data_IF_006735736505
#
_entry.id   IF_006735736505
#
_cell.length_a   1.000
_cell.length_b   1.000
_cell.length_c   1.000
_cell.angle_alpha   90.00
_cell.angle_beta   90.00
_cell.angle_gamma   90.00
#
_symmetry.space_group_name_H-M   'P 1'
#
loop_
_entity.id
_entity.type
_entity.pdbx_description
1 polymer ?
#
# COMPACT_ATOMS: atom_id res chain seq x y z
N UNK A 1 16.26 5.48 -0.99
CA UNK A 1 15.90 6.30 -0.10
C UNK A 1 15.56 7.87 -0.87
N UNK A 2 14.70 8.45 -0.84
CA UNK A 2 13.76 9.26 -1.85
C UNK A 2 13.45 10.72 -1.42
N UNK A 3 13.51 11.71 -2.24
CA UNK A 3 13.36 12.77 -1.86
C UNK A 3 14.23 13.44 -0.35
N UNK A 4 15.22 13.07 -0.66
CA UNK A 4 16.50 13.27 0.73
C UNK A 4 15.95 12.89 1.97
N UNK A 5 14.82 12.29 2.03
CA UNK A 5 14.43 11.93 3.71
C UNK A 5 14.94 10.80 3.86
N UNK A 6 15.26 10.31 5.09
CA UNK A 6 15.85 9.08 5.64
C UNK A 6 14.72 9.07 6.56
N UNK A 7 13.62 8.24 5.79
CA UNK A 7 12.31 7.13 6.12
C UNK A 7 12.23 5.83 6.67
N UNK A 8 13.58 5.80 6.95
CA UNK A 8 14.13 3.83 7.45
C UNK A 8 14.01 3.54 8.43
N UNK A 9 12.55 2.86 8.73
CA UNK A 9 11.92 2.25 10.07
C UNK A 9 10.79 3.16 10.34
N UNK A 10 10.06 3.48 9.70
CA UNK A 10 8.67 4.31 9.81
C UNK A 10 7.81 4.51 9.04
N UNK A 11 8.75 5.13 7.66
CA UNK A 11 7.56 5.47 6.38
C UNK A 11 7.20 4.72 5.31
N UNK A 12 7.34 2.94 5.84
CA UNK A 12 6.76 2.40 4.82
C UNK A 12 5.61 2.28 4.48
N UNK A 13 4.57 2.49 4.54
CA UNK A 13 3.33 3.01 4.43
C UNK A 13 2.91 4.06 3.68
N UNK A 14 3.86 5.33 3.80
CA UNK A 14 4.14 6.81 3.30
C UNK A 14 4.56 6.26 1.79
N UNK A 15 5.59 5.30 2.05
CA UNK A 15 5.81 5.09 0.35
C UNK A 15 4.69 4.35 -0.40
N UNK A 16 4.27 3.56 0.43
CA UNK A 16 3.33 2.38 0.03
C UNK A 16 1.87 3.30 -0.79
N UNK A 17 1.87 4.56 0.06
CA UNK A 17 0.46 5.60 -0.26
C UNK A 17 1.07 6.66 -1.69
N UNK A 18 2.50 6.68 -1.49
CA UNK A 18 3.19 7.33 -2.57
C UNK A 18 3.21 6.49 -3.86
N UNK A 19 2.82 5.11 -3.92
CA UNK A 19 3.44 4.20 -5.03
C UNK A 19 1.73 4.46 -5.58
N UNK A 20 0.84 4.02 -4.42
CA UNK A 20 -0.66 4.12 -5.13
C UNK A 20 -0.83 5.63 -5.36
N UNK A 21 -0.73 6.79 -5.18
CA UNK A 21 -0.99 7.81 -5.90
C UNK A 21 -0.36 7.95 -7.08
N UNK A 22 0.61 7.45 -7.20
CA UNK A 22 1.32 7.67 -8.73
C UNK A 22 0.97 6.92 -9.83
N UNK A 23 0.12 6.12 -9.34
CA UNK A 23 -0.87 5.42 -10.00
C UNK A 23 -2.72 6.07 -10.75
N UNK A 24 -2.34 6.96 -9.80
CA UNK A 24 -3.96 7.66 -9.94
C UNK A 24 -3.31 8.81 -10.99
N UNK A 25 -2.24 9.58 -10.72
CA UNK A 25 -1.27 10.25 -11.55
C UNK A 25 -1.70 9.37 -13.01
N UNK A 26 -0.97 8.33 -12.97
CA UNK A 26 -0.44 7.84 -14.57
C UNK A 26 -1.66 7.66 -14.99
N UNK A 27 -2.33 7.39 -14.63
CA UNK A 27 -4.40 6.99 -15.39
C UNK A 27 -5.06 8.28 -15.29
N UNK A 28 -4.56 9.06 -14.98
CA UNK A 28 -5.39 10.56 -15.61
C UNK A 28 -6.76 11.36 -14.54
N UNK A 29 -6.61 9.86 -13.25
CA UNK A 29 -7.78 10.75 -12.51
C UNK A 29 -7.05 11.75 -11.78
N UNK A 30 -5.84 12.40 -10.96
CA UNK A 30 -5.61 13.69 -10.25
C UNK A 30 -4.48 14.19 -11.34
N UNK A 31 -4.31 15.36 -11.34
CA UNK A 31 -2.74 15.92 -11.62
C UNK A 31 -2.24 16.50 -10.29
N UNK A 32 -3.16 16.24 -9.41
CA UNK A 32 -2.26 16.40 -8.08
C UNK A 32 -0.93 16.06 -7.63
N UNK A 33 0.14 16.90 -7.46
CA UNK A 33 1.59 15.98 -7.12
C UNK A 33 1.00 15.00 -6.22
N UNK A 34 2.26 14.05 -6.44
CA UNK A 34 2.86 12.96 -5.22
C UNK A 34 2.61 13.85 -3.66
N UNK A 35 2.20 13.40 -2.82
CA UNK A 35 2.54 14.08 -1.41
C UNK A 35 3.62 13.77 -0.80
N UNK A 36 4.45 14.91 -0.13
CA UNK A 36 5.50 14.54 0.97
C UNK A 36 5.10 13.91 2.17
N UNK A 37 5.82 13.23 3.13
CA UNK A 37 5.38 12.78 4.24
C UNK A 37 4.64 14.16 5.33
N UNK A 38 5.19 15.44 4.67
CA UNK A 38 4.61 16.33 6.12
C UNK A 38 3.79 16.63 5.54
N UNK A 39 3.26 16.86 4.04
CA UNK A 39 1.58 16.56 3.20
C UNK A 39 0.35 15.62 3.73
N UNK A 40 1.32 14.63 4.26
CA UNK A 40 0.23 13.49 4.39
C UNK A 40 -0.22 13.15 5.76
N UNK A 41 1.14 13.99 6.91
CA UNK A 41 1.11 14.37 8.25
C UNK A 41 -0.12 15.07 8.39
N UNK A 42 -0.36 16.46 7.51
CA UNK A 42 -0.70 17.97 7.50
C UNK A 42 -2.36 17.27 7.48
N UNK A 43 -2.54 16.47 6.51
CA UNK A 43 -4.16 16.14 6.23
C UNK A 43 -4.68 15.01 7.15
N UNK A 44 -3.91 14.38 7.96
CA UNK A 44 -3.99 13.11 9.30
C UNK A 44 -4.43 14.50 10.31
N UNK A 45 -3.85 15.71 10.66
CA UNK A 45 -3.96 16.48 11.26
C UNK A 45 -5.50 17.30 11.30
N UNK A 46 -5.29 17.69 9.86
CA UNK A 46 -6.60 18.17 9.69
C UNK A 46 -8.00 18.01 9.92
N UNK A 47 -7.89 16.52 9.49
CA UNK A 47 -8.94 15.32 9.62
C UNK A 47 -9.51 15.17 11.22
N UNK A 48 -8.17 15.78 11.81
CA UNK A 48 -8.51 15.53 13.62
C UNK A 48 -8.23 13.97 13.55
N UNK A 49 -7.90 13.07 12.38
CA UNK A 49 -7.33 11.90 12.85
C UNK A 49 -6.25 11.89 14.01
N UNK A 50 -5.03 12.56 13.84
CA UNK A 50 -3.98 13.01 14.74
C UNK A 50 -4.49 14.15 15.05
N UNK A 51 -3.33 14.28 16.48
CA UNK A 51 -2.99 15.33 17.27
C UNK A 51 -2.04 16.36 16.26
N UNK A 52 -1.62 17.76 16.46
CA UNK A 52 -0.55 18.41 16.45
C UNK A 52 0.48 18.34 16.00
N UNK A 53 1.01 17.28 17.52
CA UNK A 53 2.36 16.79 17.84
C UNK A 53 2.91 15.77 16.62
N UNK A 54 1.53 14.72 16.10
CA UNK A 54 2.13 14.19 14.44
C UNK A 54 2.29 14.75 13.68
N UNK A 55 2.61 15.98 13.28
CA UNK A 55 3.31 16.59 12.08
C UNK A 55 4.61 17.01 12.27
N UNK A 56 5.10 16.24 11.06
CA UNK A 56 6.69 16.38 11.40
C UNK A 56 7.31 15.29 12.25
N UNK A 57 6.33 14.21 12.84
CA UNK A 57 6.94 13.23 13.66
C UNK A 57 7.64 12.00 12.68
N UNK A 58 8.09 10.83 13.51
CA UNK A 58 8.54 9.72 12.42
C UNK A 58 7.59 8.44 12.82
N UNK A 59 6.18 9.37 13.32
CA UNK A 59 4.88 7.88 13.38
C UNK A 59 4.64 7.44 12.14
N UNK A 60 4.95 5.98 12.34
CA UNK A 60 4.20 5.01 11.25
C UNK A 60 2.67 4.97 11.28
N UNK A 61 2.08 5.23 9.85
CA UNK A 61 0.90 5.19 9.56
C UNK A 61 0.03 3.73 9.23
N UNK A 62 -0.91 3.27 8.99
CA UNK A 62 -1.87 2.25 8.68
C UNK A 62 -2.87 2.55 7.43
N UNK A 63 -3.41 1.03 7.12
CA UNK A 63 -4.04 1.06 6.14
C UNK A 63 -5.46 2.09 6.08
N UNK A 64 -6.03 2.54 7.56
CA UNK A 64 -6.93 3.23 7.77
C UNK A 64 -6.40 4.77 7.41
N UNK A 65 -5.27 5.22 7.97
CA UNK A 65 -5.11 6.43 7.67
C UNK A 65 -4.74 6.78 5.78
N UNK A 66 -4.15 5.28 5.41
CA UNK A 66 -3.83 5.48 3.97
C UNK A 66 -4.93 6.38 3.49
N UNK A 67 -6.17 5.46 3.69
CA UNK A 67 -7.47 5.23 2.93
C UNK A 67 -8.52 6.94 2.98
N UNK A 68 -7.91 7.51 4.48
CA UNK A 68 -8.40 8.91 4.57
C UNK A 68 -7.15 9.70 4.27
N UNK A 69 -6.43 9.89 3.77
CA UNK A 69 -5.28 10.71 2.56
C UNK A 69 -5.91 10.92 1.14
N UNK A 70 -6.17 9.60 1.10
CA UNK A 70 -6.82 9.56 -0.57
C UNK A 70 -8.30 10.11 -0.87
N UNK A 71 -9.10 10.03 0.34
CA UNK A 71 -10.35 10.14 0.60
C UNK A 71 -10.42 12.11 0.52
N UNK A 72 -9.32 12.30 1.82
CA UNK A 72 -9.79 13.58 1.73
C UNK A 72 -9.04 14.40 0.78
N UNK A 73 -7.68 14.10 -0.03
CA UNK A 73 -6.70 15.12 -1.02
C UNK A 73 -7.38 13.89 -2.49
N UNK A 74 -7.91 13.34 -2.41
CA UNK A 74 -8.27 12.75 -4.32
C UNK A 74 -9.56 12.82 -4.35
N UNK A 75 -10.60 12.29 -3.03
CA UNK A 75 -12.27 12.25 -3.50
C UNK A 75 -11.94 10.41 -3.46
N UNK A 76 -11.21 9.87 -3.43
CA UNK A 76 -10.79 8.56 -3.49
C UNK A 76 -11.53 7.80 -2.40
N UNK A 77 -12.56 6.66 -2.31
CA UNK A 77 -12.92 5.77 -1.41
C UNK A 77 -11.98 4.54 -1.67
N UNK A 78 -11.77 4.07 -0.10
CA UNK A 78 -11.14 2.85 -0.28
C UNK A 78 -12.09 1.66 0.18
N UNK A 79 -11.71 0.44 -0.12
CA UNK A 79 -12.43 -0.45 0.13
C UNK A 79 -11.49 -0.83 1.30
N UNK A 80 -11.65 -2.31 2.65
CA UNK A 80 -11.04 -2.62 3.61
C UNK A 80 -11.12 -4.21 3.84
N UNK A 81 -10.04 -4.81 3.58
CA UNK A 81 -9.61 -6.33 3.88
C UNK A 81 -9.22 -6.59 5.00
N UNK A 82 -9.73 -6.92 6.13
CA UNK A 82 -9.01 -7.31 7.60
C UNK A 82 -8.83 -8.95 7.77
N UNK A 83 -7.53 -9.27 8.20
CA UNK A 83 -7.46 -10.44 8.66
C UNK A 83 -6.88 -10.75 9.84
N UNK A 84 -7.25 -11.60 10.37
CA UNK A 84 -6.82 -11.90 12.19
C UNK A 84 -5.14 -12.59 12.01
N UNK A 85 -5.03 -13.10 10.95
CA UNK A 85 -3.81 -13.90 10.72
C UNK A 85 -3.09 -13.60 9.03
N UNK A 86 -1.62 -13.90 9.28
CA UNK A 86 -1.33 -13.81 7.83
C UNK A 86 -1.52 -15.11 7.10
N UNK A 87 -2.23 -16.24 7.70
CA UNK A 87 -2.90 -17.54 7.49
C UNK A 87 -3.99 -16.94 6.26
N UNK A 88 -4.72 -15.99 6.73
CA UNK A 88 -6.17 -15.92 6.68
C UNK A 88 -6.16 -14.61 5.03
N UNK A 89 -4.85 -14.36 4.96
CA UNK A 89 -4.24 -13.41 3.62
C UNK A 89 -4.67 -14.53 2.32
N UNK A 90 -4.25 -15.80 2.55
CA UNK A 90 -4.76 -16.68 1.83
C UNK A 90 -5.90 -16.67 0.92
N UNK A 91 -6.56 -16.67 2.13
CA UNK A 91 -8.42 -16.95 2.19
C UNK A 91 -8.54 -15.75 1.55
N UNK A 92 -7.99 -14.71 1.20
CA UNK A 92 -8.40 -13.47 0.73
C UNK A 92 -7.87 -12.85 -0.93
N UNK A 93 -7.07 -14.10 -1.84
CA UNK A 93 -6.66 -13.77 -2.38
C UNK A 93 -7.72 -13.96 -3.89
N UNK A 94 -8.58 -14.45 -3.36
CA UNK A 94 -9.73 -14.57 -4.51
C UNK A 94 -10.30 -12.71 -4.44
N UNK A 95 -10.67 -12.39 -3.51
CA UNK A 95 -10.83 -10.76 -3.44
C UNK A 95 -10.12 -9.57 -3.45
N UNK A 96 -8.63 -10.21 -3.37
CA UNK A 96 -8.10 -9.61 -3.98
C UNK A 96 -8.00 -10.09 -5.41
N UNK A 97 -7.74 -11.27 -6.57
CA UNK A 97 -8.06 -11.29 -7.86
C UNK A 97 -9.16 -10.70 -8.40
N UNK A 98 -10.24 -10.88 -8.27
CA UNK A 98 -11.78 -9.55 -8.24
C UNK A 98 -11.12 -8.13 -8.58
N UNK A 99 -10.57 -7.64 -7.00
CA UNK A 99 -10.30 -5.96 -6.99
C UNK A 99 -9.38 -5.76 -8.34
N UNK A 100 -8.10 -6.48 -8.82
CA UNK A 100 -7.33 -6.72 -9.55
C UNK A 100 -7.73 -6.84 -11.28
N UNK A 101 -8.49 -7.11 -11.25
CA UNK A 101 -9.57 -7.42 -12.71
C UNK A 101 -10.65 -6.01 -12.76
N UNK A 102 -10.84 -5.93 -11.29
CA UNK A 102 -11.98 -4.98 -11.50
C UNK A 102 -12.10 -3.42 -11.26
N UNK A 103 -10.96 -3.37 -10.42
CA UNK A 103 -10.43 -1.69 -10.26
C UNK A 103 -9.05 -1.41 -10.86
N UNK A 104 -8.26 -2.69 -10.49
CA UNK A 104 -6.53 -2.29 -10.64
C UNK A 104 -5.71 -1.60 -10.27
N UNK A 105 -5.97 -0.80 -8.89
CA UNK A 105 -5.19 -0.30 -8.44
C UNK A 105 -4.52 -0.81 -7.69
N UNK A 106 -3.06 -0.62 -7.35
CA UNK A 106 -2.01 -1.31 -5.75
C UNK A 106 -2.52 -1.15 -4.69
N UNK A 107 -2.95 -2.27 -3.76
CA UNK A 107 -3.24 -2.81 -2.86
C UNK A 107 -2.33 -2.57 -1.98
N UNK A 108 -2.32 -1.24 -0.66
CA UNK A 108 -1.24 -1.63 0.67
C UNK A 108 -2.26 -2.65 1.78
N UNK A 109 -0.42 -3.30 2.28
CA UNK A 109 -1.38 -4.65 3.05
C UNK A 109 -0.12 -3.56 4.34
N UNK A 110 -0.53 -3.80 5.46
CA UNK A 110 -0.11 -3.38 6.37
C UNK A 110 -0.34 -4.25 7.76
N UNK A 111 1.10 -4.79 8.76
CA UNK A 111 0.88 -6.03 9.56
C UNK A 111 2.09 -6.04 10.00
N UNK A 112 2.35 -6.82 11.41
CA UNK A 112 3.75 -6.93 11.66
C UNK A 112 4.33 -5.69 11.91
N UNK A 113 4.11 -4.49 12.12
CA UNK A 113 4.76 -3.33 11.80
C UNK A 113 5.62 -2.88 10.35
N UNK A 114 5.13 -3.34 9.34
CA UNK A 114 5.92 -3.45 8.16
C UNK A 114 4.38 -3.32 6.98
N UNK A 115 4.85 -2.53 6.14
CA UNK A 115 4.33 -2.28 4.68
C UNK A 115 4.70 -2.76 4.00
N UNK A 116 3.65 -3.04 2.68
CA UNK A 116 4.17 -3.31 1.89
C UNK A 116 3.40 -3.00 0.57
N UNK A 117 2.94 -3.07 -0.70
CA UNK A 117 2.48 -2.73 -1.93
C UNK A 117 2.47 -3.99 -2.99
N UNK A 118 0.93 -4.77 -2.75
CA UNK A 118 0.28 -5.91 -3.28
C UNK A 118 0.17 -5.33 -4.65
N UNK A 119 0.61 -5.68 -5.78
CA UNK A 119 0.37 -5.40 -7.77
C UNK A 119 -0.21 -6.87 -8.12
N UNK A 120 -0.74 -7.32 -7.33
CA UNK A 120 -1.02 -8.61 -8.23
C UNK A 120 -0.93 -10.09 -7.57
N UNK A 121 -1.77 -10.98 -7.62
CA UNK A 121 -1.96 -12.38 -6.89
C UNK A 121 -1.88 -13.38 -8.08
N UNK A 122 -1.28 -14.68 -8.03
CA UNK A 122 -1.75 -15.83 -8.76
C UNK A 122 -2.24 -16.70 -7.76
N UNK A 123 -3.16 -17.23 -8.44
CA UNK A 123 -4.13 -18.17 -7.35
C UNK A 123 -4.68 -19.51 -8.17
N UNK A 124 -4.13 -20.54 -7.96
CA UNK A 124 -5.09 -21.64 -8.20
C UNK A 124 -6.17 -22.22 -7.62
N UNK A 125 -6.99 -22.25 -8.53
CA UNK A 125 -8.26 -22.34 -7.35
C UNK A 125 -8.52 -23.72 -7.22
N UNK A 126 -7.70 -24.72 -8.28
CA UNK A 126 -7.52 -26.08 -7.82
C UNK A 126 -6.95 -27.14 -6.82
N UNK A 127 -5.62 -26.24 -6.84
CA UNK A 127 -4.46 -26.37 -6.06
C UNK A 127 -4.37 -25.91 -4.47
N UNK A 128 -4.71 -24.54 -4.45
CA UNK A 128 -5.11 -23.66 -3.51
C UNK A 128 -3.46 -23.27 -4.03
N UNK A 129 -2.81 -23.05 -4.24
CA UNK A 129 -1.54 -22.30 -4.32
C UNK A 129 -1.39 -20.92 -4.73
N UNK A 130 -0.97 -20.32 -4.22
CA UNK A 130 -0.81 -19.14 -3.82
C UNK A 130 0.17 -18.01 -3.56
N UNK A 131 0.59 -17.02 -4.73
CA UNK A 131 1.49 -16.32 -4.98
C UNK A 131 1.01 -14.66 -4.93
N UNK A 132 1.90 -13.89 -4.33
CA UNK A 132 1.81 -12.06 -3.62
C UNK A 132 2.24 -11.57 -4.69
N UNK A 133 2.70 -10.51 -6.04
CA UNK A 133 3.52 -9.77 -6.58
C UNK A 133 3.27 -8.26 -5.62
N UNK A 134 4.83 -8.46 -4.74
CA UNK A 134 4.84 -7.51 -3.83
C UNK A 134 6.08 -6.43 -3.83
N UNK A 135 6.02 -5.34 -4.48
CA UNK A 135 6.61 -4.24 -4.15
C UNK A 135 6.83 -3.51 -2.77
N UNK A 136 8.11 -3.58 -2.28
CA UNK A 136 8.54 -3.61 -0.62
C UNK A 136 9.44 -2.39 -0.38
N UNK A 137 8.18 -1.22 0.30
CA UNK A 137 8.90 -0.08 0.18
C UNK A 137 10.39 0.18 0.91
N UNK A 138 10.64 -0.90 1.39
CA UNK A 138 11.67 -0.50 2.63
C UNK A 138 13.13 -0.66 2.09
N UNK A 139 12.86 -0.27 0.62
CA UNK A 139 14.24 -0.33 -0.51
C UNK A 139 15.36 0.88 -0.52
N UNK A 140 16.25 0.80 0.38
CA UNK A 140 17.04 2.01 0.65
C UNK A 140 17.97 2.45 -0.87
N UNK A 141 18.62 1.20 -1.33
CA UNK A 141 19.32 1.80 -2.36
C UNK A 141 19.06 3.14 -3.23
N UNK A 142 20.01 2.64 -4.74
CA UNK A 142 19.65 3.32 -6.04
C UNK A 142 18.89 3.09 -7.12
N UNK A 143 18.31 3.47 -7.61
CA UNK A 143 17.22 3.48 -9.14
C UNK A 143 17.89 2.60 -10.08
N UNK A 144 18.48 1.65 -9.51
CA UNK A 144 18.97 0.11 -9.94
C UNK A 144 17.94 -1.08 -10.44
N UNK A 145 16.84 -1.22 -11.29
CA UNK A 145 16.03 -2.11 -11.92
C UNK A 145 16.51 -3.64 -11.99
N UNK A 146 18.13 -3.60 -11.83
CA UNK A 146 18.11 -4.63 -11.82
C UNK A 146 18.74 -5.47 -10.31
N UNK A 147 19.32 -4.46 -9.25
CA UNK A 147 18.91 -4.72 -7.76
C UNK A 147 17.44 -4.63 -7.53
N UNK A 148 16.67 -4.01 -7.78
CA UNK A 148 15.04 -4.15 -7.10
C UNK A 148 14.63 -5.64 -7.48
N UNK A 149 14.83 -5.84 -8.69
CA UNK A 149 14.58 -7.21 -9.85
C UNK A 149 15.49 -8.56 -8.99
N UNK A 150 16.65 -8.03 -9.21
CA UNK A 150 17.06 -9.47 -8.16
C UNK A 150 17.61 -9.75 -6.84
N UNK A 151 17.17 -8.65 -5.99
CA UNK A 151 16.93 -8.65 -4.69
C UNK A 151 15.69 -9.17 -4.15
N UNK A 152 14.83 -9.06 -5.87
CA UNK A 152 13.41 -9.54 -5.32
C UNK A 152 12.34 -8.21 -3.78
N UNK A 153 13.04 -6.89 -4.36
CA UNK A 153 12.30 -6.08 -3.83
C UNK A 153 11.10 -5.36 -4.80
N UNK A 154 10.69 -6.05 -5.89
CA UNK A 154 9.59 -6.08 -6.51
C UNK A 154 9.62 -7.77 -7.76
N UNK A 155 9.16 -8.40 -6.39
CA UNK A 155 8.85 -9.78 -6.80
C UNK A 155 7.58 -10.32 -6.30
N UNK A 156 6.77 -11.89 -6.88
CA UNK A 156 6.77 -12.80 -6.57
C UNK A 156 7.10 -13.22 -5.07
N UNK A 157 5.86 -13.13 -3.94
CA UNK A 157 6.71 -14.19 -3.03
C UNK A 157 5.82 -14.92 -2.58
N UNK A 158 5.84 -16.07 -2.07
CA UNK A 158 5.00 -17.53 -1.65
C UNK A 158 3.82 -16.78 -0.71
N UNK A 159 2.83 -17.49 -0.23
CA UNK A 159 2.01 -17.37 1.13
C UNK A 159 2.41 -17.22 1.94
N UNK A 160 3.52 -18.15 2.33
CA UNK A 160 4.67 -18.35 3.48
C UNK A 160 5.15 -16.42 4.20
N UNK A 161 5.03 -15.73 3.18
CA UNK A 161 5.80 -14.58 3.42
C UNK A 161 4.93 -13.45 4.63
N UNK A 162 3.47 -14.18 4.58
CA UNK A 162 2.53 -13.51 5.79
C UNK A 162 3.02 -14.16 6.79
N UNK A 163 3.42 -13.36 7.48
CA UNK A 163 3.48 -14.24 8.92
C UNK A 163 1.93 -14.29 9.98
N UNK A 164 1.78 -15.71 10.22
CA UNK A 164 0.82 -16.28 10.76
C UNK A 164 0.48 -15.94 12.08
N UNK A 165 1.49 -14.99 12.77
CA UNK A 165 0.91 -15.06 13.73
C UNK A 165 0.54 -13.85 14.03
N UNK A 166 0.33 -12.71 13.10
CA UNK A 166 0.12 -11.32 13.02
C UNK A 166 -0.88 -11.12 12.21
N UNK A 167 -1.93 -10.32 12.41
CA UNK A 167 -3.19 -9.83 11.96
C UNK A 167 -2.80 -8.95 10.44
N UNK A 168 -3.52 -8.77 9.22
CA UNK A 168 -3.20 -7.71 8.51
C UNK A 168 -4.10 -7.12 8.00
N UNK A 169 -4.14 -5.64 7.71
CA UNK A 169 -5.16 -4.57 6.91
C UNK A 169 -4.77 -4.49 5.91
N UNK A 170 -5.43 -4.51 4.27
CA UNK A 170 -6.05 -3.93 3.24
C UNK A 170 -6.48 -2.72 2.46
N UNK A 171 -5.94 -1.92 2.15
CA UNK A 171 -6.59 -0.92 1.91
C UNK A 171 -6.51 -0.59 0.62
N UNK A 172 -7.74 -1.36 -0.39
CA UNK A 172 -7.98 -1.39 -1.68
C UNK A 172 -8.50 0.34 -2.52
N UNK A 173 -7.66 0.79 -2.70
CA UNK A 173 -8.36 1.97 -3.47
C UNK A 173 -9.18 2.17 -4.89
N UNK A 174 -10.35 2.34 -4.55
CA UNK A 174 -11.76 2.33 -5.52
C UNK A 174 -11.16 3.35 -6.59
N UNK A 175 -11.31 3.34 -8.46
CA UNK A 175 -11.21 4.28 -9.16
C UNK A 175 -13.08 4.49 -9.47
N UNK A 176 -13.02 6.21 -9.72
CA UNK A 176 -14.16 7.20 -9.06
C UNK A 176 -14.97 6.39 -10.86
N UNK A 177 -16.14 5.90 -10.43
CA UNK A 177 -17.47 5.59 -11.45
C UNK A 177 -17.77 6.53 -13.15
N UNK A 178 -17.25 7.30 -12.96
CA UNK A 178 -17.37 8.39 -14.40
C UNK A 178 -15.75 8.85 -14.48
N UNK A 179 -15.32 7.98 -15.67
CA UNK A 179 -14.06 8.44 -16.47
C UNK A 179 -14.83 8.68 -17.53
N UNK A 180 -15.22 9.89 -18.19
CA UNK A 180 -15.82 9.81 -19.65
C UNK A 180 -14.60 9.63 -20.55
#
# INVERSE_FOLDING_TARGET
MQDGVNDSGWGCAYRSLQSIWSWFILNGFTDKPVPTHLEIQQCLVDIKDKEENFLGSRQWIGSTEIGFVLDHLLGIQSRYIITSSGAEVIEKARELSLHFETVGTPVMIGGAQLAHTILGVDFNEGSGECNFLVLDPHYTGSEDIKVVLGKGWCAWKPASFWNPQYFYNMVLPQTPNNVV
#
